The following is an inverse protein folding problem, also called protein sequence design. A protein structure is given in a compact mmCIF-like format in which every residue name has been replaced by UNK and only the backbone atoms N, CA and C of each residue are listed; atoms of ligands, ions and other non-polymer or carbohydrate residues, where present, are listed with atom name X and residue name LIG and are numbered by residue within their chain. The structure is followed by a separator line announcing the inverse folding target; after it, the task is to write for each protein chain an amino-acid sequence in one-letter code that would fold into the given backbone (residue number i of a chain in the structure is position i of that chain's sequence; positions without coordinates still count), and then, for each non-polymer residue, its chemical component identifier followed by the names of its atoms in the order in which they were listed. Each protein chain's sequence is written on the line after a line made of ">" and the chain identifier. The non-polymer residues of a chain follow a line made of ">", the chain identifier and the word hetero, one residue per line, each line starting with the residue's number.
data_IF_886341887461
#
_entry.id   IF_886341887461
#
_cell.length_a   1.000
_cell.length_b   1.000
_cell.length_c   1.000
_cell.angle_alpha   90.00
_cell.angle_beta   90.00
_cell.angle_gamma   90.00
#
_symmetry.space_group_name_H-M   'P 1'
#
loop_
_entity.id
_entity.type
_entity.pdbx_description
1 polymer ?
#
# COMPACT_ATOMS: atom_id res chain seq x y z
N UNK A 1 -22.78 18.65 -25.98
CA UNK A 1 -21.93 17.61 -26.04
C UNK A 1 -21.53 17.01 -25.57
N UNK A 2 -21.56 16.68 -23.95
CA UNK A 2 -20.18 15.98 -23.55
C UNK A 2 -19.62 14.69 -24.02
N UNK A 3 -18.42 15.66 -24.38
CA UNK A 3 -17.31 14.73 -24.60
C UNK A 3 -17.13 13.41 -23.79
N UNK A 4 -16.72 12.38 -24.20
CA UNK A 4 -16.56 10.90 -23.21
C UNK A 4 -15.87 11.72 -21.98
N UNK A 5 -16.61 10.94 -21.10
CA UNK A 5 -15.74 11.09 -19.69
C UNK A 5 -14.54 9.95 -19.96
N UNK A 6 -13.55 11.02 -19.45
CA UNK A 6 -12.26 10.03 -19.34
C UNK A 6 -12.10 9.01 -17.98
N UNK A 7 -10.75 8.32 -18.11
CA UNK A 7 -10.78 7.62 -17.06
C UNK A 7 -10.62 8.12 -15.95
N UNK A 8 -9.51 9.27 -15.54
CA UNK A 8 -9.36 9.79 -14.75
C UNK A 8 -10.64 10.76 -14.16
N UNK A 9 -11.44 11.67 -14.77
CA UNK A 9 -12.99 11.56 -14.39
C UNK A 9 -13.55 10.98 -13.71
N UNK A 10 -13.75 9.87 -14.64
CA UNK A 10 -14.54 8.68 -14.18
C UNK A 10 -14.31 8.32 -12.56
N UNK A 11 -12.84 8.04 -12.56
CA UNK A 11 -11.76 7.73 -11.36
C UNK A 11 -12.22 9.26 -9.93
N UNK A 12 -12.56 10.50 -10.56
CA UNK A 12 -12.91 10.90 -9.40
C UNK A 12 -14.20 11.35 -8.98
N UNK A 13 -15.08 10.53 -9.93
CA UNK A 13 -16.47 10.53 -9.68
C UNK A 13 -16.93 9.34 -8.70
N UNK A 14 -15.99 8.06 -9.03
CA UNK A 14 -16.15 7.18 -8.27
C UNK A 14 -15.68 7.75 -6.66
N UNK A 15 -14.46 8.15 -6.66
CA UNK A 15 -14.01 8.73 -5.32
C UNK A 15 -14.86 9.41 -3.90
N UNK A 16 -15.44 10.87 -5.37
CA UNK A 16 -16.72 11.35 -4.71
C UNK A 16 -17.29 10.69 -4.52
N UNK A 17 -18.09 9.92 -5.16
CA UNK A 17 -18.85 9.02 -4.88
C UNK A 17 -19.11 8.24 -3.14
N UNK A 18 -18.29 7.63 -3.35
CA UNK A 18 -17.37 6.65 -1.58
C UNK A 18 -17.37 7.71 -0.64
N UNK A 19 -16.63 8.57 -0.73
CA UNK A 19 -16.61 9.86 0.26
C UNK A 19 -18.02 10.18 0.65
N UNK A 20 -18.70 10.84 -0.44
CA UNK A 20 -19.89 10.79 0.27
C UNK A 20 -20.75 9.63 0.87
N UNK A 21 -20.88 9.00 0.60
CA UNK A 21 -21.49 7.67 1.61
C UNK A 21 -20.35 7.62 2.61
N UNK A 22 -19.58 7.79 2.35
CA UNK A 22 -18.78 7.31 4.24
C UNK A 22 -18.96 9.05 4.94
N UNK A 23 -19.33 9.82 4.61
CA UNK A 23 -19.70 11.14 5.47
C UNK A 23 -21.54 10.67 6.11
N UNK A 24 -22.20 10.47 5.06
CA UNK A 24 -23.27 9.81 5.70
C UNK A 24 -23.34 8.67 6.70
N UNK A 25 -22.23 7.59 6.63
CA UNK A 25 -22.19 6.74 7.57
C UNK A 25 -21.83 7.25 8.60
N UNK A 26 -20.70 7.71 8.66
CA UNK A 26 -19.95 8.17 10.28
C UNK A 26 -20.72 9.26 11.12
N UNK A 27 -21.64 9.90 9.82
CA UNK A 27 -22.04 11.01 10.69
C UNK A 27 -23.26 9.96 11.73
N UNK A 28 -23.64 8.60 11.07
CA UNK A 28 -24.52 7.77 12.06
C UNK A 28 -23.70 6.99 12.95
N UNK A 29 -22.53 6.94 12.40
CA UNK A 29 -21.88 5.62 13.61
C UNK A 29 -21.31 6.51 15.02
N UNK A 30 -21.62 5.89 16.32
CA UNK A 30 -20.99 6.52 17.05
C UNK A 30 -19.72 6.12 17.33
N UNK A 31 -19.08 7.19 17.23
CA UNK A 31 -17.18 7.52 17.31
C UNK A 31 -16.79 7.16 18.46
N UNK A 32 -17.64 8.04 19.70
CA UNK A 32 -17.04 7.79 21.19
C UNK A 32 -17.43 6.38 21.05
N UNK A 33 -17.80 5.65 20.66
CA UNK A 33 -17.96 4.21 21.54
C UNK A 33 -16.52 3.30 20.43
N UNK A 34 -16.41 4.15 19.56
CA UNK A 34 -15.52 3.21 18.56
C UNK A 34 -14.11 3.79 19.61
N UNK A 35 -13.78 4.77 19.46
CA UNK A 35 -12.29 4.76 20.70
C UNK A 35 -12.69 4.56 21.88
N UNK A 36 -13.67 4.04 22.75
CA UNK A 36 -14.05 3.34 23.73
C UNK A 36 -13.85 2.19 23.38
N UNK A 37 -13.96 1.17 22.35
CA UNK A 37 -13.55 -0.37 22.23
C UNK A 37 -15.17 -0.69 22.38
N UNK A 38 -16.46 0.22 22.05
CA UNK A 38 -17.63 -0.62 23.07
C UNK A 38 -18.23 -0.96 21.63
N UNK A 39 -18.13 -1.22 20.20
CA UNK A 39 -17.99 -1.71 19.45
C UNK A 39 -18.01 -3.15 18.81
N UNK A 40 -19.26 -3.55 18.17
CA UNK A 40 -18.47 -5.06 17.87
C UNK A 40 -18.07 -4.99 16.68
N UNK A 41 -17.22 -5.47 16.35
CA UNK A 41 -15.69 -5.42 15.26
C UNK A 41 -16.23 -5.19 13.76
N UNK A 42 -17.52 -6.04 13.45
CA UNK A 42 -18.05 -5.36 11.89
C UNK A 42 -18.09 -4.22 12.18
N UNK A 43 -18.87 -3.73 13.37
CA UNK A 43 -19.34 -1.67 13.10
C UNK A 43 -17.72 -1.25 13.72
N UNK A 44 -16.88 -1.65 14.10
CA UNK A 44 -15.70 -0.76 14.16
C UNK A 44 -15.12 -1.25 12.85
N UNK A 45 -14.93 -2.21 12.17
CA UNK A 45 -14.32 -1.84 10.88
C UNK A 45 -14.87 -0.65 9.81
N UNK A 46 -16.43 -0.82 9.63
CA UNK A 46 -16.88 0.12 8.88
C UNK A 46 -17.04 1.11 8.80
N UNK A 47 -16.55 1.75 10.30
CA UNK A 47 -16.10 3.28 10.94
C UNK A 47 -15.07 3.21 10.31
N UNK A 48 -13.87 2.36 11.21
CA UNK A 48 -12.55 2.89 10.10
C UNK A 48 -12.16 2.80 8.75
N UNK A 49 -13.07 1.57 7.97
CA UNK A 49 -12.71 2.15 6.62
C UNK A 49 -13.84 3.45 6.21
N UNK A 50 -14.31 3.91 6.47
CA UNK A 50 -15.23 5.11 6.43
C UNK A 50 -14.00 5.84 7.13
N UNK A 51 -13.63 6.35 8.02
CA UNK A 51 -12.47 7.38 8.00
C UNK A 51 -11.53 6.92 6.90
N UNK A 52 -10.46 6.32 7.02
CA UNK A 52 -9.75 5.85 5.54
C UNK A 52 -10.17 6.50 4.21
N UNK A 53 -11.45 6.26 3.88
CA UNK A 53 -11.77 6.67 2.96
C UNK A 53 -11.76 8.67 2.75
N UNK A 54 -12.45 9.06 3.72
CA UNK A 54 -12.32 10.88 3.63
C UNK A 54 -10.66 10.86 4.14
N UNK A 55 -9.97 10.33 4.00
CA UNK A 55 -8.81 11.07 4.91
C UNK A 55 -8.73 11.93 5.90
N UNK A 56 -8.97 11.91 6.77
CA UNK A 56 -9.54 12.44 7.78
C UNK A 56 -9.32 12.67 8.99
N UNK A 57 -7.68 11.24 9.28
CA UNK A 57 -7.03 11.04 10.53
C UNK A 57 -6.86 12.50 11.56
N UNK A 58 -6.83 13.50 11.02
CA UNK A 58 -6.81 14.66 11.79
C UNK A 58 -7.80 15.04 12.47
N UNK A 59 -9.40 14.77 12.43
CA UNK A 59 -11.01 14.37 12.79
C UNK A 59 -10.47 13.19 13.84
N UNK A 60 -9.94 12.32 13.38
CA UNK A 60 -10.32 11.03 14.15
C UNK A 60 -8.56 10.62 14.69
N UNK A 61 -8.04 10.96 15.17
CA UNK A 61 -6.95 11.06 16.30
C UNK A 61 -6.76 9.85 16.84
N UNK A 62 -5.55 8.74 16.55
CA UNK A 62 -5.63 7.55 16.84
C UNK A 62 -6.59 6.59 16.53
N UNK A 63 -7.07 6.98 15.50
CA UNK A 63 -8.21 5.76 15.00
C UNK A 63 -7.77 4.40 14.15
N UNK A 64 -6.65 4.36 13.56
CA UNK A 64 -5.57 3.57 13.59
C UNK A 64 -5.28 2.61 14.52
N UNK A 65 -4.53 3.46 15.67
CA UNK A 65 -3.97 2.42 17.05
C UNK A 65 -5.66 1.87 17.80
N UNK A 66 -6.37 2.80 17.46
CA UNK A 66 -8.07 2.08 18.58
C UNK A 66 -8.32 0.85 17.52
N UNK A 67 -8.32 0.61 15.92
CA UNK A 67 -8.97 0.06 15.23
C UNK A 67 -7.65 -1.53 15.86
N UNK A 68 -6.10 -1.15 15.44
CA UNK A 68 -4.90 -2.52 15.51
C UNK A 68 -5.76 -3.10 16.94
N UNK A 69 -5.92 -2.11 17.98
CA UNK A 69 -6.41 -3.06 19.10
C UNK A 69 -7.25 -3.88 18.68
N UNK A 70 -8.45 -3.23 18.57
CA UNK A 70 -9.33 -4.22 17.76
C UNK A 70 -9.13 -5.20 17.34
N UNK A 71 -8.56 -5.33 15.93
CA UNK A 71 -8.13 -6.38 15.44
C UNK A 71 -7.19 -7.43 16.40
N UNK A 72 -6.75 -6.87 17.55
CA UNK A 72 -5.93 -7.67 18.18
C UNK A 72 -6.94 -8.44 19.49
N UNK A 73 -7.36 -7.53 20.03
CA UNK A 73 -8.20 -8.29 20.85
C UNK A 73 -9.37 -9.03 20.64
N UNK A 74 -9.82 -8.92 19.34
CA UNK A 74 -10.63 -10.03 18.47
C UNK A 74 -9.73 -10.86 17.76
N UNK A 75 -8.91 -11.23 17.86
CA UNK A 75 -7.70 -12.53 17.55
C UNK A 75 -7.92 -12.17 16.27
N UNK A 76 -7.75 -11.47 15.75
CA UNK A 76 -7.53 -11.05 14.42
C UNK A 76 -6.41 -10.95 13.49
N UNK A 77 -5.36 -10.53 14.86
CA UNK A 77 -3.94 -10.32 14.41
C UNK A 77 -3.44 -11.15 15.52
N UNK A 78 -2.54 -11.71 15.30
CA UNK A 78 -1.18 -12.40 15.94
C UNK A 78 -0.49 -11.34 17.13
N UNK A 79 -0.53 -11.86 18.29
CA UNK A 79 0.46 -10.93 18.95
C UNK A 79 1.91 -10.74 18.82
N UNK A 80 2.84 -11.28 17.49
CA UNK A 80 3.47 -11.07 17.09
C UNK A 80 4.01 -9.92 16.65
N UNK A 81 2.50 -10.05 15.09
CA UNK A 81 2.64 -9.31 14.60
C UNK A 81 2.05 -7.78 14.93
N UNK A 82 0.73 -7.98 16.12
CA UNK A 82 0.30 -6.54 17.18
C UNK A 82 1.33 -5.85 17.61
N UNK A 83 2.57 -6.35 17.91
CA UNK A 83 3.97 -5.70 18.97
C UNK A 83 4.95 -5.62 17.53
N UNK A 84 5.19 -5.91 16.85
CA UNK A 84 6.10 -5.38 15.85
C UNK A 84 5.54 -4.75 15.13
N UNK A 85 3.95 -4.03 14.72
CA UNK A 85 3.72 -3.06 14.24
C UNK A 85 3.68 -1.75 15.25
N UNK A 86 3.74 -2.25 16.41
CA UNK A 86 3.56 -0.82 17.66
C UNK A 86 4.67 -1.01 17.72
N UNK A 87 5.67 -1.37 17.58
CA UNK A 87 6.97 -0.78 17.90
C UNK A 87 7.95 -0.07 16.53
N UNK A 88 7.66 -0.86 15.41
CA UNK A 88 8.17 -0.13 14.24
C UNK A 88 7.42 1.07 13.31
N UNK A 89 5.87 1.02 13.28
CA UNK A 89 5.00 1.49 12.68
C UNK A 89 4.51 3.04 13.83
N UNK A 90 5.07 2.93 14.66
CA UNK A 90 4.42 4.10 15.52
C UNK A 90 4.54 5.48 14.50
N UNK A 91 3.83 5.97 15.00
CA UNK A 91 4.30 7.97 14.71
C UNK A 91 5.13 8.22 15.58
N UNK A 92 6.91 8.12 15.42
CA UNK A 92 7.93 8.58 16.05
C UNK A 92 8.01 9.56 14.62
N UNK A 93 8.57 10.71 14.93
CA UNK A 93 9.32 11.64 14.39
C UNK A 93 11.06 11.03 14.24
N UNK A 94 11.05 10.29 12.94
CA UNK A 94 12.47 9.88 12.93
C UNK A 94 13.57 10.79 12.61
N UNK A 95 13.04 12.14 13.07
CA UNK A 95 14.12 12.94 13.62
C UNK A 95 15.44 12.97 13.91
N UNK A 96 15.61 12.16 15.00
CA UNK A 96 16.69 11.78 15.76
C UNK A 96 17.40 9.85 15.60
N UNK A 97 17.50 9.93 14.33
CA UNK A 97 18.17 8.01 14.36
C UNK A 97 19.59 8.64 13.67
N UNK A 98 20.24 8.10 14.34
CA UNK A 98 21.87 7.95 13.39
C UNK A 98 22.04 7.23 12.08
N UNK A 99 22.34 7.46 11.07
CA UNK A 99 22.36 6.84 9.84
C UNK A 99 22.69 5.56 9.49
N UNK A 100 23.46 4.88 10.31
CA UNK A 100 23.20 3.12 10.68
C UNK A 100 22.25 2.59 11.21
N UNK A 101 21.28 3.23 12.03
CA UNK A 101 19.92 3.23 12.68
C UNK A 101 19.01 2.78 11.48
N UNK A 102 19.25 3.72 10.66
CA UNK A 102 18.40 4.65 9.33
C UNK A 102 18.32 2.79 7.98
N UNK A 103 19.00 2.16 8.01
CA UNK A 103 19.30 1.39 7.53
C UNK A 103 18.84 -0.24 7.73
N UNK A 104 19.26 -0.47 8.93
CA UNK A 104 18.96 -1.51 9.68
C UNK A 104 16.72 -1.38 10.30
N UNK A 105 16.99 0.03 10.39
CA UNK A 105 15.17 0.04 10.10
C UNK A 105 14.17 -0.01 8.95
N UNK A 106 15.27 0.39 7.79
CA UNK A 106 14.47 0.21 6.80
C UNK A 106 14.28 -1.09 5.91
N UNK A 107 15.78 -2.15 6.21
CA UNK A 107 15.66 -3.34 6.00
C UNK A 107 14.64 -4.04 7.09
N UNK A 108 14.21 -4.25 8.01
CA UNK A 108 13.43 -5.06 8.85
C UNK A 108 11.99 -4.41 8.29
N UNK A 109 11.74 -2.98 8.23
CA UNK A 109 10.24 -2.59 7.98
C UNK A 109 9.90 -3.44 6.64
N UNK A 110 10.98 -3.37 5.81
CA UNK A 110 10.62 -4.19 4.67
C UNK A 110 10.52 -5.51 4.39
N UNK A 111 11.28 -6.46 5.28
CA UNK A 111 11.06 -7.65 5.15
C UNK A 111 9.35 -8.07 6.50
N UNK A 112 9.29 -7.34 6.96
CA UNK A 112 8.38 -7.30 7.71
C UNK A 112 7.11 -7.29 6.94
N UNK A 113 6.78 -6.13 6.00
CA UNK A 113 5.97 -5.87 4.79
C UNK A 113 6.03 -6.75 4.12
N UNK A 114 7.00 -7.22 3.37
CA UNK A 114 7.06 -8.55 2.90
C UNK A 114 6.48 -9.56 3.67
N UNK A 115 7.05 -10.18 4.57
CA UNK A 115 6.52 -10.89 5.24
C UNK A 115 4.58 -11.01 5.69
N UNK A 116 4.56 -9.68 5.73
CA UNK A 116 2.92 -9.96 5.92
C UNK A 116 2.03 -9.96 4.95
N UNK A 117 2.23 -9.60 3.68
CA UNK A 117 1.93 -9.54 2.56
C UNK A 117 1.62 -11.03 2.08
N UNK A 118 3.04 -11.67 2.27
CA UNK A 118 2.84 -12.72 1.56
C UNK A 118 1.74 -13.74 2.78
N UNK A 119 2.12 -13.88 3.72
CA UNK A 119 1.21 -14.72 4.91
C UNK A 119 -0.53 -14.21 4.70
N UNK A 120 -0.51 -12.90 4.41
CA UNK A 120 -2.28 -12.73 4.27
C UNK A 120 -2.52 -13.58 2.49
N UNK A 121 -2.03 -13.16 1.64
CA UNK A 121 -1.39 -14.10 0.58
C UNK A 121 -2.28 -15.67 0.86
N UNK A 122 -0.95 -16.20 1.16
CA UNK A 122 -1.25 -17.46 1.58
C UNK A 122 -2.39 -17.75 2.12
N UNK A 123 -2.27 -17.74 3.67
CA UNK A 123 -4.01 -17.66 4.05
C UNK A 123 -5.59 -17.60 3.30
N UNK A 124 -5.05 -16.65 1.52
CA UNK A 124 -5.99 -17.30 1.08
C UNK A 124 -5.56 -18.14 -0.29
N UNK A 125 -4.49 -18.41 -0.44
CA UNK A 125 -4.07 -19.57 -1.37
C UNK A 125 -3.59 -18.65 -2.60
N UNK A 126 -3.02 -17.28 -2.40
CA UNK A 126 -2.96 -16.25 -3.28
C UNK A 126 -1.38 -16.61 -3.54
N UNK A 127 -0.28 -16.46 -4.64
CA UNK A 127 0.82 -17.02 -5.01
C UNK A 127 1.27 -15.02 -4.88
N UNK A 128 1.95 -14.80 -4.08
CA UNK A 128 2.53 -13.81 -4.78
C UNK A 128 4.27 -13.81 -4.99
N UNK A 129 4.21 -12.70 -5.89
CA UNK A 129 5.47 -12.33 -6.39
C UNK A 129 6.07 -11.20 -5.81
N UNK A 130 7.44 -10.75 -5.90
CA UNK A 130 8.13 -9.25 -5.40
C UNK A 130 9.56 -8.66 -5.75
N UNK A 131 9.47 -8.05 -6.26
CA UNK A 131 10.80 -7.51 -7.25
C UNK A 131 10.89 -6.12 -6.73
N UNK A 132 12.42 -5.66 -6.93
CA UNK A 132 12.69 -4.25 -7.32
C UNK A 132 12.29 -3.58 -8.65
N UNK A 133 12.27 -2.18 -8.68
CA UNK A 133 11.98 -2.12 -9.70
C UNK A 133 12.69 -1.87 -10.89
N UNK A 134 13.79 -1.96 -9.70
CA UNK A 134 15.63 -1.75 -10.95
C UNK A 134 15.70 -2.95 -11.14
N UNK A 135 15.87 -4.29 -10.65
CA UNK A 135 15.99 -5.76 -11.09
C UNK A 135 15.05 -6.04 -12.22
N UNK A 136 13.71 -5.35 -12.02
CA UNK A 136 12.96 -5.98 -12.93
C UNK A 136 13.61 -4.67 -14.81
N UNK A 137 13.82 -3.65 -14.32
CA UNK A 137 14.62 -2.66 -15.43
C UNK A 137 15.01 -3.58 -15.98
N UNK A 138 16.41 -4.07 -15.20
CA UNK A 138 17.69 -3.97 -15.68
C UNK A 138 17.79 -5.38 -15.79
N UNK A 139 16.69 -6.22 -15.84
CA UNK A 139 16.92 -7.73 -16.75
C UNK A 139 17.37 -9.00 -15.38
N UNK A 140 17.89 -8.43 -14.42
CA UNK A 140 18.77 -9.10 -13.02
C UNK A 140 17.46 -10.52 -13.02
N UNK A 141 16.07 -10.34 -13.29
CA UNK A 141 15.37 -11.25 -13.02
C UNK A 141 14.57 -11.04 -13.75
N UNK A 142 14.25 -12.33 -14.96
CA UNK A 142 13.17 -12.91 -15.64
C UNK A 142 12.02 -14.02 -15.18
N UNK A 143 11.31 -13.35 -15.18
CA UNK A 143 10.16 -13.63 -14.90
C UNK A 143 8.77 -13.26 -15.75
N UNK A 144 7.94 -13.89 -16.21
CA UNK A 144 7.25 -13.62 -17.08
C UNK A 144 6.04 -12.71 -16.52
N UNK A 145 5.58 -12.92 -15.33
CA UNK A 145 4.62 -12.21 -14.60
C UNK A 145 5.12 -10.63 -14.56
N UNK A 146 6.46 -10.50 -14.76
CA UNK A 146 7.01 -8.84 -14.32
C UNK A 146 7.35 -8.25 -16.15
N UNK A 147 6.59 -9.44 -17.51
CA UNK A 147 7.32 -8.27 -18.53
C UNK A 147 6.62 -6.94 -19.08
N UNK A 148 5.15 -6.96 -18.55
CA UNK A 148 4.54 -5.56 -18.67
C UNK A 148 5.08 -4.55 -17.71
N UNK A 149 4.92 -5.00 -16.71
CA UNK A 149 5.80 -3.74 -15.47
C UNK A 149 7.44 -3.60 -16.19
N UNK A 150 8.02 -4.03 -16.87
CA UNK A 150 9.44 -4.08 -17.26
C UNK A 150 9.40 -3.12 -18.54
N UNK A 151 8.38 -3.39 -19.45
CA UNK A 151 7.85 -2.74 -20.56
C UNK A 151 7.66 -1.51 -20.65
N UNK A 152 6.74 -1.43 -19.49
CA UNK A 152 6.33 -0.21 -18.88
C UNK A 152 7.37 0.82 -18.14
N UNK A 153 8.51 0.35 -17.51
CA UNK A 153 9.24 0.97 -17.25
C UNK A 153 10.23 1.31 -17.85
N UNK A 154 10.74 0.54 -18.59
CA UNK A 154 11.67 0.64 -20.07
C UNK A 154 10.84 1.90 -20.96
N UNK A 155 10.22 1.65 -21.24
CA UNK A 155 9.26 2.38 -22.50
C UNK A 155 9.34 4.34 -21.47
N UNK A 156 8.79 4.38 -19.99
CA UNK A 156 8.79 5.98 -19.15
C UNK A 156 10.70 6.01 -19.14
N UNK A 157 11.53 5.65 -18.92
CA UNK A 157 12.91 5.59 -18.98
C UNK A 157 13.53 5.72 -20.14
N UNK A 158 12.57 5.76 -21.60
CA UNK A 158 13.21 6.14 -22.55
C UNK A 158 14.12 5.10 -23.41
N UNK A 159 14.09 3.97 -22.59
CA UNK A 159 14.91 2.81 -22.94
C UNK A 159 13.93 1.57 -24.24
N UNK A 160 14.48 1.66 -25.60
CA UNK A 160 14.03 0.63 -26.89
C UNK A 160 15.26 -0.36 -26.55
N UNK A 161 14.43 -2.07 -26.61
CA UNK A 161 14.96 -2.99 -26.73
C UNK A 161 16.30 -3.35 -27.41
N UNK A 162 16.44 -2.48 -28.39
CA UNK A 162 17.67 -2.22 -29.73
C UNK A 162 18.96 -2.33 -29.53
N UNK A 163 19.40 -1.95 -27.93
CA UNK A 163 20.77 -1.46 -28.04
C UNK A 163 22.00 -2.59 -26.75
N UNK A 164 22.79 -3.51 -26.84
CA UNK A 164 23.01 -4.54 -25.88
C UNK A 164 23.86 -3.58 -25.27
N UNK A 165 23.09 -3.14 -23.77
CA UNK A 165 23.66 -2.24 -22.92
C UNK A 165 23.80 -3.62 -21.42
N UNK A 166 24.81 -3.46 -20.79
CA UNK A 166 25.19 -3.94 -19.87
C UNK A 166 24.36 -3.48 -18.73
N UNK A 167 23.97 -4.51 -17.70
CA UNK A 167 22.86 -4.53 -16.44
C UNK A 167 23.15 -3.33 -15.43
N UNK A 168 24.58 -3.04 -15.92
CA UNK A 168 25.06 -1.99 -14.97
C UNK A 168 24.83 -0.69 -15.44
N UNK A 169 25.02 -0.55 -16.66
CA UNK A 169 24.46 0.78 -17.26
C UNK A 169 22.69 1.18 -17.04
N UNK A 170 22.18 -0.08 -17.55
CA UNK A 170 20.37 -0.09 -17.08
C UNK A 170 20.71 0.60 -15.85
N UNK A 171 21.10 0.22 -14.65
CA UNK A 171 20.78 0.45 -13.51
C UNK A 171 21.25 2.09 -12.80
N UNK A 172 22.15 2.35 -13.74
CA UNK A 172 22.50 3.75 -13.79
C UNK A 172 21.38 4.64 -13.96
N UNK A 173 21.30 4.53 -15.55
CA UNK A 173 19.99 4.89 -16.41
C UNK A 173 18.72 4.65 -15.49
N UNK A 174 18.63 3.75 -15.08
CA UNK A 174 17.33 3.53 -13.72
C UNK A 174 17.57 4.59 -13.14
N UNK A 175 18.89 4.97 -12.19
CA UNK A 175 18.38 5.90 -11.11
C UNK A 175 18.52 7.61 -11.53
N UNK A 176 19.31 7.63 -12.63
CA UNK A 176 19.45 8.41 -13.29
C UNK A 176 17.95 9.46 -13.54
N UNK A 177 16.91 8.45 -13.92
CA UNK A 177 15.41 8.60 -14.61
C UNK A 177 15.07 9.00 -13.24
N UNK A 178 14.53 7.95 -12.31
CA UNK A 178 13.47 7.36 -11.06
C UNK A 178 13.85 8.08 -9.73
N UNK A 179 15.55 8.35 -9.85
CA UNK A 179 15.82 8.78 -8.31
C UNK A 179 15.66 8.11 -7.33
N UNK A 180 15.14 7.11 -7.14
CA UNK A 180 14.31 6.07 -6.14
C UNK A 180 13.76 4.45 -6.85
N UNK A 181 14.02 3.55 -5.61
CA UNK A 181 13.73 2.57 -6.22
C UNK A 181 12.52 1.91 -5.50
N UNK A 182 11.63 1.11 -6.06
CA UNK A 182 10.11 0.79 -5.29
C UNK A 182 10.19 -0.71 -5.32
N UNK A 183 9.41 -1.55 -4.88
CA UNK A 183 9.44 -2.89 -4.54
C UNK A 183 7.74 -3.40 -5.35
N UNK A 184 7.84 -3.83 -6.31
CA UNK A 184 6.31 -4.36 -7.00
C UNK A 184 6.05 -5.83 -5.99
N UNK A 185 4.97 -5.74 -5.50
CA UNK A 185 4.04 -6.77 -4.93
C UNK A 185 3.27 -7.38 -6.00
N UNK A 186 3.36 -8.50 -6.70
CA UNK A 186 2.22 -9.45 -7.69
C UNK A 186 1.15 -10.13 -6.95
N UNK A 187 0.22 -10.08 -6.97
CA UNK A 187 -0.81 -11.05 -6.32
C UNK A 187 -1.60 -11.71 -7.43
N UNK A 188 -0.74 -12.87 -7.65
CA UNK A 188 -1.15 -13.83 -8.74
C UNK A 188 -2.89 -14.05 -9.18
N UNK A 189 -3.44 -13.73 -10.22
CA UNK A 189 -4.96 -14.41 -10.13
C UNK A 189 -5.77 -13.89 -9.08
N UNK A 190 -5.87 -12.48 -8.51
CA UNK A 190 -6.10 -11.75 -7.59
C UNK A 190 -6.23 -10.55 -8.00
N UNK A 191 -8.03 -10.10 -8.28
CA UNK A 191 -8.36 -9.01 -8.67
C UNK A 191 -8.99 -8.17 -6.84
N UNK A 192 -8.45 -6.69 -6.46
CA UNK A 192 -8.98 -6.57 -5.50
C UNK A 192 -10.12 -5.51 -6.21
N UNK A 193 -11.15 -5.17 -5.59
CA UNK A 193 -12.03 -4.37 -5.97
C UNK A 193 -12.13 -3.13 -6.26
N UNK A 194 -12.68 -2.31 -7.06
CA UNK A 194 -12.21 -0.84 -6.81
C UNK A 194 -12.11 0.10 -5.44
N UNK A 195 -13.48 -1.15 -4.89
CA UNK A 195 -13.18 -0.32 -3.47
C UNK A 195 -12.03 -0.52 -2.11
N UNK A 196 -11.56 -1.75 -2.19
CA UNK A 196 -10.30 -2.26 -1.89
C UNK A 196 -9.29 -1.60 -1.76
N UNK A 197 -9.10 -1.18 -3.70
CA UNK A 197 -8.21 -0.47 -4.20
C UNK A 197 -8.03 1.09 -3.74
N UNK A 198 -9.58 1.52 -3.74
CA UNK A 198 -9.19 2.93 -3.37
C UNK A 198 -9.31 3.04 -1.37
N UNK A 199 -9.16 1.84 -0.71
CA UNK A 199 -9.07 1.94 0.47
C UNK A 199 -7.35 2.18 0.91
N UNK A 200 -6.58 0.96 0.30
CA UNK A 200 -5.67 1.08 0.16
C UNK A 200 -4.52 2.07 -0.34
N UNK A 201 -5.30 2.91 -1.68
CA UNK A 201 -4.51 3.74 -2.16
C UNK A 201 -4.88 5.14 -1.13
N UNK A 202 -5.82 5.53 -0.33
CA UNK A 202 -6.03 6.16 0.73
C UNK A 202 -4.67 6.02 2.11
N UNK A 203 -4.42 4.94 2.31
CA UNK A 203 -3.38 4.68 3.05
C UNK A 203 -1.65 5.65 2.67
N UNK A 204 -1.51 4.95 1.12
CA UNK A 204 -0.15 5.94 0.76
C UNK A 204 -0.17 7.26 0.75
N UNK A 205 0.80 8.33 1.16
CA UNK A 205 1.12 9.60 1.23
C UNK A 205 1.58 9.43 -0.46
N UNK A 206 1.02 11.04 -1.07
CA UNK A 206 1.44 11.50 -2.03
C UNK A 206 3.15 12.45 -1.55
N UNK A 207 4.04 11.63 -2.00
CA UNK A 207 5.57 12.00 -2.30
C UNK A 207 5.42 12.63 -3.39
N UNK A 208 6.03 13.93 -3.33
CA UNK A 208 5.99 15.22 -4.54
C UNK A 208 7.64 14.49 -5.63
N UNK A 209 7.99 13.72 -4.77
CA UNK A 209 9.59 13.32 -5.81
C UNK A 209 9.32 11.51 -5.62
N UNK A 210 9.74 11.04 -6.86
CA UNK A 210 10.67 9.43 -7.25
C UNK A 210 9.01 8.97 -7.62
N UNK A 211 8.97 7.83 -7.25
CA UNK A 211 7.90 6.34 -7.35
C UNK A 211 6.93 6.76 -6.75
N UNK A 212 5.69 6.79 -7.08
CA UNK A 212 4.25 7.02 -6.52
C UNK A 212 4.46 5.13 -5.95
N UNK A 213 4.15 5.31 -4.97
CA UNK A 213 3.06 3.92 -3.99
C UNK A 213 1.80 4.16 -4.64
N UNK A 214 1.34 3.06 -4.76
CA UNK A 214 -0.13 2.34 -5.56
C UNK A 214 -0.55 1.34 -5.03
N UNK A 215 -1.37 1.10 -5.47
CA UNK A 215 -2.13 -0.65 -5.52
C UNK A 215 -3.08 -0.54 -6.93
N UNK A 216 -3.28 -1.46 -7.95
CA UNK A 216 -3.86 -1.08 -9.07
C UNK A 216 -4.28 -2.97 -9.49
N UNK A 217 -4.78 -2.90 -10.13
CA UNK A 217 -5.38 -4.30 -11.07
C UNK A 217 -5.56 -4.25 -12.38
N UNK A 218 -4.19 -5.07 -13.07
CA UNK A 218 -4.29 -5.15 -14.63
C UNK A 218 -4.24 -7.15 -15.16
N UNK A 219 -5.21 -7.60 -16.04
CA UNK A 219 -5.30 -8.59 -16.35
C UNK A 219 -4.96 -9.97 -15.44
N UNK A 220 -5.74 -9.58 -14.80
CA UNK A 220 -6.61 -10.59 -13.44
C UNK A 220 -5.36 -10.92 -12.17
N UNK A 221 -4.88 -9.80 -12.26
CA UNK A 221 -3.72 -8.93 -11.26
C UNK A 221 -4.25 -8.36 -10.40
N UNK A 222 -3.53 -8.30 -9.14
CA UNK A 222 -3.37 -7.04 -8.31
C UNK A 222 -1.73 -6.43 -7.95
N UNK A 223 -1.72 -5.31 -8.10
CA UNK A 223 -0.28 -4.65 -8.24
C UNK A 223 -0.06 -4.24 -7.08
N UNK A 224 1.11 -4.14 -6.16
CA UNK A 224 1.06 -3.27 -5.32
C UNK A 224 2.94 -2.60 -4.79
N UNK A 225 2.79 -1.74 -5.66
CA UNK A 225 4.00 -0.89 -5.72
C UNK A 225 3.91 0.03 -4.35
N UNK A 226 5.45 -0.28 -3.95
CA UNK A 226 5.47 0.53 -2.43
C UNK A 226 6.92 1.16 -2.92
N UNK A 227 7.15 2.56 -3.10
CA UNK A 227 8.01 3.09 -2.62
C UNK A 227 9.20 3.09 -1.68
N UNK A 228 10.88 3.06 -2.00
CA UNK A 228 11.22 2.88 -0.65
C UNK A 228 11.35 3.54 0.22
N UNK A 229 11.37 4.90 -0.30
CA UNK A 229 10.66 6.24 0.78
C UNK A 229 9.46 5.97 1.66
N UNK A 230 8.62 5.84 1.01
CA UNK A 230 7.43 5.37 1.60
C UNK A 230 7.42 4.03 2.93
N UNK A 231 8.09 2.86 2.32
CA UNK A 231 8.25 1.81 3.69
C UNK A 231 9.13 2.40 4.53
N UNK A 232 10.11 3.75 4.45
CA UNK A 232 10.49 4.20 5.65
C UNK A 232 9.74 5.19 6.39
N UNK A 233 9.49 5.82 5.84
CA UNK A 233 9.00 7.86 6.54
C UNK A 233 7.48 7.68 6.69
N UNK A 234 6.68 6.69 5.57
CA UNK A 234 5.18 6.92 5.79
C UNK A 234 4.26 5.80 5.67
N UNK A 235 4.82 4.65 5.40
CA UNK A 235 3.87 3.45 5.95
C UNK A 235 3.34 3.50 7.23
N UNK A 236 1.83 3.15 7.67
CA UNK A 236 1.67 3.86 8.95
C UNK A 236 0.83 2.17 9.17
N UNK A 237 0.39 2.48 10.89
CA UNK A 237 -0.97 1.48 10.97
C UNK A 237 -1.66 1.19 10.07
N UNK A 238 -2.62 2.32 9.59
CA UNK A 238 -3.26 2.36 8.31
C UNK A 238 -3.29 1.51 7.29
N UNK A 239 -2.31 0.86 6.55
CA UNK A 239 -1.84 0.62 5.58
C UNK A 239 -1.49 -0.89 5.54
N UNK A 240 -0.93 -1.49 6.93
CA UNK A 240 -1.02 -2.44 7.48
C UNK A 240 -2.75 -3.23 8.16
N UNK A 241 -3.29 -2.43 8.16
CA UNK A 241 -4.41 -3.05 8.98
C UNK A 241 -6.07 -2.77 7.88
N UNK A 242 -5.83 -1.96 6.95
CA UNK A 242 -6.12 -1.55 5.70
C UNK A 242 -5.84 -3.33 4.75
N UNK A 243 -4.91 -3.70 4.31
CA UNK A 243 -4.11 -4.44 3.78
C UNK A 243 -5.26 -5.87 4.77
N UNK A 244 -4.95 -6.22 5.93
CA UNK A 244 -5.20 -7.37 6.73
C UNK A 244 -7.28 -7.55 6.25
N UNK A 245 -7.77 -6.23 6.84
CA UNK A 245 -9.01 -6.02 6.56
C UNK A 245 -9.45 -6.35 4.97
N UNK A 246 -9.04 -5.93 4.15
CA UNK A 246 -8.98 -6.63 2.79
C UNK A 246 -8.99 -7.86 3.08
N UNK A 247 -8.11 -8.65 3.37
CA UNK A 247 -7.77 -9.98 3.10
C UNK A 247 -8.67 -10.87 4.07
N UNK A 248 -9.30 -10.13 5.00
CA UNK A 248 -10.54 -10.63 5.84
C UNK A 248 -11.72 -10.82 4.98
N UNK A 249 -12.08 -10.23 3.69
CA UNK A 249 -13.21 -10.21 3.36
C UNK A 249 -14.46 -9.76 4.46
N UNK A 250 -14.35 -8.81 5.18
CA UNK A 250 -15.38 -8.20 6.29
C UNK A 250 -15.85 -7.27 5.44
#
# INVERSE_FOLDING_TARGET
>A
MIKSINDGELERLKKGFYQTLAIKKINILDNNKFINMELDINKAITIYKCIVILKKSNFYTGSSTNMLDYLYIYNMLEEEYYDYICDFFKDYDIDEREDESYYECWDERNDFVNKFIKKLAEEKGIKVHSEYFSDIYSDCFNDEIYNDLRDYLREYGGYYQDEEVSEYDLRDDYYDVFQEDAISYILEGYEMTDYDLMLLNNTFFNIDIGITSEAYTRDGHTYITISNMQILEAIDYSFLIILKLIFMNI
#
